data_IF_642555284286
#
_entry.id   IF_642555284286
#
_cell.length_a   1.000
_cell.length_b   1.000
_cell.length_c   1.000
_cell.angle_alpha   90.00
_cell.angle_beta   90.00
_cell.angle_gamma   90.00
#
_symmetry.space_group_name_H-M   'P 1'
#
loop_
_entity.id
_entity.type
_entity.pdbx_description
1 polymer ?
#
# COMPACT_ATOMS: atom_id res chain seq x y z
N UNK A 1 6.56 -13.94 -31.21
CA UNK A 1 5.61 -13.56 -29.67
C UNK A 1 4.12 -13.49 -30.09
N UNK A 2 3.19 -14.38 -29.09
CA UNK A 2 1.63 -14.13 -29.17
C UNK A 2 1.18 -12.90 -29.10
N UNK A 3 -0.19 -12.80 -30.29
CA UNK A 3 -0.89 -12.03 -30.00
C UNK A 3 -1.54 -12.07 -29.11
N UNK A 4 -1.38 -10.64 -28.10
CA UNK A 4 -2.07 -10.48 -27.12
C UNK A 4 -3.59 -10.29 -27.16
N UNK A 5 -4.07 -10.42 -25.96
CA UNK A 5 -5.60 -10.81 -25.71
C UNK A 5 -6.25 -9.80 -25.64
N UNK A 6 -7.51 -9.38 -26.00
CA UNK A 6 -8.46 -8.32 -25.68
C UNK A 6 -8.69 -7.52 -24.09
N UNK A 7 -7.96 -8.41 -22.99
CA UNK A 7 -7.91 -8.34 -21.89
C UNK A 7 -6.58 -7.68 -21.11
N UNK A 8 -6.24 -7.88 -22.46
CA UNK A 8 -4.40 -7.21 -21.73
C UNK A 8 -4.49 -5.75 -21.58
N UNK A 9 -3.93 -5.59 -20.69
CA UNK A 9 -3.86 -4.16 -20.63
C UNK A 9 -2.17 -3.43 -19.64
N UNK A 10 -1.94 -2.29 -20.04
CA UNK A 10 -0.39 -1.51 -19.99
C UNK A 10 -0.38 -0.86 -18.70
N UNK A 11 0.26 -1.04 -17.70
CA UNK A 11 -0.22 0.64 -16.39
C UNK A 11 0.71 1.56 -17.02
N UNK A 12 0.15 2.52 -16.98
CA UNK A 12 0.28 4.16 -17.49
C UNK A 12 0.34 5.43 -16.45
N UNK A 13 0.20 4.90 -15.07
CA UNK A 13 0.37 5.34 -14.07
C UNK A 13 0.42 4.80 -12.75
N UNK A 14 0.85 4.76 -11.79
CA UNK A 14 0.81 4.55 -10.19
C UNK A 14 1.12 5.37 -9.47
N UNK A 15 -0.16 6.08 -8.42
CA UNK A 15 0.10 7.09 -7.41
C UNK A 15 0.21 6.44 -6.39
N UNK A 16 1.09 6.58 -5.10
CA UNK A 16 0.53 6.05 -3.65
C UNK A 16 0.75 7.29 -3.24
N UNK A 17 -0.43 7.58 -2.24
CA UNK A 17 -0.77 8.47 -0.78
C UNK A 17 -1.09 7.77 0.38
N UNK A 18 -0.64 8.01 1.34
CA UNK A 18 -0.60 7.97 2.44
C UNK A 18 -1.55 8.32 3.77
N UNK A 19 -2.33 8.16 4.88
CA UNK A 19 -3.46 8.47 5.13
C UNK A 19 -3.31 7.99 6.43
N UNK A 20 -3.23 8.91 7.70
CA UNK A 20 -3.25 7.97 9.17
C UNK A 20 -4.88 8.06 9.19
N UNK A 21 -5.00 6.88 9.83
CA UNK A 21 -5.99 6.45 10.28
C UNK A 21 -6.14 5.98 11.90
N UNK A 22 -7.07 6.26 12.62
CA UNK A 22 -7.20 5.44 14.22
C UNK A 22 -7.98 3.97 14.14
N UNK A 23 -7.47 3.35 14.43
CA UNK A 23 -8.35 2.32 14.49
C UNK A 23 -9.58 2.22 15.30
N UNK A 24 -10.15 1.61 14.96
CA UNK A 24 -12.01 1.44 15.95
C UNK A 24 -12.04 0.50 16.89
N UNK A 25 -10.84 0.36 17.44
CA UNK A 25 -10.23 -0.57 18.92
C UNK A 25 -8.88 -0.80 18.76
N UNK A 26 -8.26 -0.48 19.85
CA UNK A 26 -6.65 -0.96 19.88
C UNK A 26 -6.31 -2.60 19.41
N UNK A 27 -5.60 -2.29 18.58
CA UNK A 27 -5.08 -3.64 17.89
C UNK A 27 -4.10 -4.11 18.36
N UNK A 28 -3.82 -5.22 19.39
CA UNK A 28 -2.72 -5.68 20.60
C UNK A 28 -2.31 -7.23 19.57
N UNK A 29 -1.19 -7.13 19.50
CA UNK A 29 -0.64 -8.38 18.51
C UNK A 29 1.09 -8.34 18.87
N UNK A 30 1.46 -9.39 19.18
CA UNK A 30 3.57 -9.72 19.78
C UNK A 30 3.71 -8.81 21.00
N UNK A 31 3.13 -8.67 21.90
CA UNK A 31 3.04 -7.87 22.99
C UNK A 31 3.13 -6.10 22.64
N UNK A 32 3.01 -5.67 21.62
CA UNK A 32 2.51 -4.47 21.10
C UNK A 32 1.06 -4.25 20.82
N UNK A 33 0.54 -2.79 21.55
CA UNK A 33 -0.90 -1.86 21.59
C UNK A 33 -0.12 -1.06 20.44
N UNK A 34 -1.46 -0.41 19.33
CA UNK A 34 -1.64 0.08 18.87
C UNK A 34 -2.70 0.43 18.19
N UNK A 35 -2.75 1.81 18.28
CA UNK A 35 -4.28 2.58 18.23
C UNK A 35 -4.78 3.26 16.94
N UNK A 36 -3.59 3.54 16.19
CA UNK A 36 -3.50 4.46 14.58
C UNK A 36 -2.79 3.55 14.11
N UNK A 37 -2.75 3.39 12.79
CA UNK A 37 -2.04 3.06 11.29
C UNK A 37 -1.82 4.25 10.40
N UNK A 38 -0.90 4.35 9.91
CA UNK A 38 -0.91 5.09 8.30
C UNK A 38 -1.32 3.61 7.56
N UNK A 39 -2.20 4.19 6.21
CA UNK A 39 -2.43 3.55 5.27
C UNK A 39 -1.85 3.87 3.65
N UNK A 40 -1.36 2.92 3.36
CA UNK A 40 -0.54 3.02 1.87
C UNK A 40 -2.08 2.64 0.62
N UNK A 41 -1.86 4.08 -0.09
CA UNK A 41 -3.68 3.51 -0.65
C UNK A 41 -2.67 3.95 -2.10
N UNK A 42 -2.65 2.78 -3.11
CA UNK A 42 -2.07 2.70 -4.62
C UNK A 42 -3.11 3.21 -5.37
N UNK A 43 -3.49 3.99 -6.33
CA UNK A 43 -3.97 4.28 -7.23
C UNK A 43 -3.29 3.57 -8.78
N UNK A 44 -3.81 3.07 -9.39
CA UNK A 44 -3.06 2.43 -10.82
C UNK A 44 -4.11 3.02 -12.17
N UNK A 45 -3.70 3.68 -12.70
CA UNK A 45 -4.10 3.65 -13.85
C UNK A 45 -3.65 2.80 -15.32
N UNK A 46 -4.57 1.96 -15.66
CA UNK A 46 -3.95 1.03 -16.46
C UNK A 46 -4.89 1.74 -18.17
N UNK A 47 -4.04 1.30 -19.56
CA UNK A 47 -4.92 1.44 -20.80
C UNK A 47 -4.43 0.11 -21.39
N UNK A 48 -6.38 -0.25 -21.45
CA UNK A 48 -6.51 -1.34 -22.41
C UNK A 48 -6.33 -1.69 -24.06
N UNK A 49 -6.39 -2.48 -24.91
CA UNK A 49 -6.01 -2.72 -26.28
C UNK A 49 -6.65 -1.86 -26.68
N UNK A 50 -7.80 -1.35 -26.89
CA UNK A 50 -8.90 -0.74 -27.45
C UNK A 50 -8.79 0.95 -26.97
N UNK A 51 -7.41 1.25 -26.27
CA UNK A 51 -6.94 2.69 -26.13
C UNK A 51 -8.07 3.43 -24.52
N UNK A 52 -8.49 2.58 -24.15
CA UNK A 52 -9.54 3.14 -22.72
C UNK A 52 -8.30 3.20 -21.87
N UNK A 53 -9.11 4.64 -20.85
CA UNK A 53 -7.96 4.24 -19.28
C UNK A 53 -8.88 3.65 -18.43
N UNK A 54 -8.48 3.04 -17.13
CA UNK A 54 -9.12 2.40 -16.45
C UNK A 54 -7.97 3.15 -15.21
N UNK A 55 -9.01 2.84 -13.85
CA UNK A 55 -8.27 3.27 -12.47
C UNK A 55 -8.88 2.27 -11.35
N UNK A 56 -7.82 1.52 -10.94
CA UNK A 56 -7.99 0.42 -9.82
C UNK A 56 -6.87 1.26 -8.72
N UNK A 57 -7.73 0.95 -7.25
CA UNK A 57 -7.60 1.19 -6.07
C UNK A 57 -7.33 0.12 -5.21
N UNK A 58 -5.85 0.21 -4.30
CA UNK A 58 -5.82 -1.06 -3.34
C UNK A 58 -4.99 -0.07 -2.35
N UNK A 59 -6.01 0.02 -0.85
CA UNK A 59 -4.90 -0.08 0.32
C UNK A 59 -4.39 -1.01 1.12
N UNK A 60 -3.98 -0.32 2.07
CA UNK A 60 -3.03 -1.80 2.89
C UNK A 60 -2.19 -0.54 4.00
N UNK A 61 -2.60 -1.22 5.24
CA UNK A 61 -1.51 -0.37 6.90
C UNK A 61 -0.10 -0.46 6.10
N UNK A 62 0.41 0.75 6.63
CA UNK A 62 1.86 0.06 6.61
C UNK A 62 2.43 -0.89 7.28
N UNK A 63 3.32 -2.01 6.94
CA UNK A 63 3.15 -3.34 8.05
C UNK A 63 4.54 -2.94 8.47
N UNK A 64 5.15 -2.28 8.86
CA UNK A 64 6.13 -1.74 9.65
C UNK A 64 6.48 -2.54 11.12
N UNK A 65 5.20 -2.48 12.16
CA UNK A 65 5.92 -3.22 13.27
C UNK A 65 5.71 -4.55 13.18
N UNK A 66 5.62 -5.41 11.87
CA UNK A 66 5.41 -6.51 11.66
C UNK A 66 6.48 -7.06 10.45
N UNK A 67 6.31 -6.80 9.91
CA UNK A 67 7.48 -6.40 7.95
C UNK A 67 8.79 -6.64 8.67
N UNK A 68 8.84 -5.25 9.52
CA UNK A 68 10.13 -5.03 9.90
C UNK A 68 10.61 -5.10 11.82
N UNK A 69 10.33 -6.57 12.04
CA UNK A 69 10.54 -6.24 13.65
C UNK A 69 12.01 -6.38 13.92
N UNK A 70 12.50 -5.15 14.63
CA UNK A 70 14.33 -4.79 14.89
C UNK A 70 13.86 -4.75 16.48
N UNK A 71 15.31 -4.80 16.66
CA UNK A 71 15.64 -4.90 18.24
C UNK A 71 16.04 -2.92 18.11
N UNK A 72 17.12 -2.76 16.75
CA UNK A 72 17.83 -1.62 16.62
C UNK A 72 16.65 -0.30 15.85
N UNK A 73 16.14 -0.73 15.17
CA UNK A 73 15.16 0.27 14.36
C UNK A 73 13.93 -0.05 15.55
N UNK A 74 13.12 1.88 15.67
CA UNK A 74 12.16 2.06 16.17
C UNK A 74 11.08 1.54 15.44
N UNK A 75 9.94 1.82 15.60
CA UNK A 75 8.44 1.77 14.85
C UNK A 75 8.45 2.87 13.95
N UNK A 76 8.90 3.76 14.38
CA UNK A 76 8.05 5.51 14.49
C UNK A 76 9.85 5.51 12.99
N UNK A 77 10.59 5.27 13.42
CA UNK A 77 12.03 4.98 12.40
C UNK A 77 11.32 4.55 11.06
N UNK A 78 11.50 3.25 11.57
CA UNK A 78 10.83 2.07 10.26
C UNK A 78 9.76 2.53 9.14
N UNK A 79 8.43 2.91 10.15
CA UNK A 79 7.31 4.09 9.53
C UNK A 79 7.75 5.03 8.40
N UNK A 80 8.63 5.81 8.94
CA UNK A 80 9.16 6.90 8.59
C UNK A 80 9.99 6.16 7.16
N UNK A 81 10.66 5.20 6.86
CA UNK A 81 11.54 4.66 6.38
C UNK A 81 10.55 4.63 4.88
N UNK A 82 9.35 3.58 5.27
CA UNK A 82 8.30 2.57 4.48
C UNK A 82 7.69 3.91 3.79
N UNK A 83 7.49 5.05 4.03
CA UNK A 83 6.63 6.38 3.43
C UNK A 83 7.51 7.47 2.51
N UNK A 84 8.92 7.02 2.94
CA UNK A 84 9.80 7.99 1.71
C UNK A 84 10.06 7.45 0.51
#
# INVERSE_FOLDING_TARGET
>A
MGRGKPTDVSIREATVTFEEVPFRAPLKFGGRVVDRTVLLNATVTVEAANGKYHQGHGSMPVGNVWAWPSASVDPLQSEQAMKA
#
